data_IF_929082548926
#
_entry.id   IF_929082548926
#
_cell.length_a   1.000
_cell.length_b   1.000
_cell.length_c   1.000
_cell.angle_alpha   90.00
_cell.angle_beta   90.00
_cell.angle_gamma   90.00
#
_symmetry.space_group_name_H-M   'P 1'
#
loop_
_entity.id
_entity.type
_entity.pdbx_description
1 polymer ?
#
# COMPACT_ATOMS: atom_id res chain seq x y z
N UNK A 1 8.25 -10.58 -17.47
CA UNK A 1 6.90 -10.93 -16.47
C UNK A 1 5.71 -9.82 -16.24
N UNK A 2 4.63 -10.59 -15.86
CA UNK A 2 3.40 -9.49 -16.03
C UNK A 2 3.81 -8.81 -14.66
N UNK A 3 2.43 -7.48 -15.18
CA UNK A 3 2.33 -6.82 -13.99
C UNK A 3 1.01 -6.56 -13.43
N UNK A 4 0.62 -6.68 -12.27
CA UNK A 4 -1.01 -6.90 -11.98
C UNK A 4 -1.31 -5.97 -11.03
N UNK A 5 -2.49 -4.95 -10.98
CA UNK A 5 -3.28 -4.55 -10.64
C UNK A 5 -4.24 -4.75 -10.19
N UNK A 6 -4.91 -4.81 -8.98
CA UNK A 6 -6.32 -5.02 -8.02
C UNK A 6 -7.30 -3.97 -7.99
N UNK A 7 -7.98 -3.84 -8.77
CA UNK A 7 -9.11 -2.22 -8.58
C UNK A 7 -10.57 -2.81 -8.32
N UNK A 8 -10.84 -2.55 -7.01
CA UNK A 8 -12.81 -2.23 -7.10
C UNK A 8 -12.86 -0.60 -6.71
N UNK A 9 -13.53 -0.07 -7.22
CA UNK A 9 -13.79 1.44 -7.39
C UNK A 9 -14.87 1.10 -7.90
N UNK A 10 -15.57 2.77 -7.73
CA UNK A 10 -16.99 3.22 -7.91
C UNK A 10 -16.87 4.51 -8.26
N UNK A 11 -17.60 5.34 -9.00
CA UNK A 11 -17.57 6.43 -9.77
C UNK A 11 -17.17 7.22 -8.41
N UNK A 12 -17.67 7.21 -7.40
CA UNK A 12 -17.91 8.03 -5.94
C UNK A 12 -16.44 8.30 -5.05
N UNK A 13 -15.59 7.25 -5.85
CA UNK A 13 -14.28 7.35 -5.38
C UNK A 13 -13.20 7.95 -6.20
N UNK A 14 -12.00 7.26 -5.78
CA UNK A 14 -10.59 7.98 -5.91
C UNK A 14 -9.80 6.85 -6.73
N UNK A 15 -9.97 5.73 -6.50
CA UNK A 15 -8.80 4.73 -6.85
C UNK A 15 -8.80 4.52 -8.10
N UNK A 16 -9.93 4.61 -9.17
CA UNK A 16 -9.65 4.11 -10.41
C UNK A 16 -8.64 5.41 -10.95
N UNK A 17 -8.50 6.82 -10.26
CA UNK A 17 -7.65 7.65 -11.13
C UNK A 17 -6.24 7.22 -10.74
N UNK A 18 -6.35 6.85 -9.41
CA UNK A 18 -4.83 6.53 -8.66
C UNK A 18 -4.24 5.30 -9.95
N UNK A 19 -5.44 4.56 -10.23
CA UNK A 19 -4.94 3.26 -10.66
C UNK A 19 -4.49 3.87 -12.25
N UNK A 20 -5.12 4.63 -12.61
CA UNK A 20 -4.60 5.29 -13.97
C UNK A 20 -3.52 6.20 -13.89
N UNK A 21 -3.18 6.85 -13.00
CA UNK A 21 -1.65 7.63 -12.67
C UNK A 21 -0.75 6.33 -12.98
N UNK A 22 -0.97 5.42 -12.22
CA UNK A 22 0.24 4.20 -11.89
C UNK A 22 0.47 3.78 -13.07
N UNK A 23 -0.64 2.96 -13.89
CA UNK A 23 -1.03 2.53 -14.99
C UNK A 23 0.16 3.26 -16.32
N UNK A 24 -0.25 4.71 -16.31
CA UNK A 24 0.80 5.67 -17.29
C UNK A 24 1.90 5.73 -16.85
N UNK A 25 2.11 5.62 -15.79
CA UNK A 25 3.85 5.90 -15.05
C UNK A 25 4.53 4.58 -15.64
N UNK A 26 3.71 3.33 -15.38
CA UNK A 26 4.54 1.96 -15.43
C UNK A 26 4.84 2.00 -17.33
N UNK A 27 3.91 2.54 -17.79
CA UNK A 27 3.65 2.56 -19.67
C UNK A 27 4.43 3.43 -19.78
N UNK A 28 4.58 4.12 -19.62
CA UNK A 28 6.04 5.35 -19.33
C UNK A 28 7.36 4.56 -19.61
N UNK A 29 7.64 4.31 -18.32
CA UNK A 29 9.19 3.91 -18.25
C UNK A 29 8.75 2.61 -18.51
N UNK A 30 8.12 1.32 -18.98
CA UNK A 30 8.52 0.16 -19.47
C UNK A 30 6.74 0.10 -20.50
N UNK A 31 7.59 0.47 -21.80
CA UNK A 31 6.21 0.47 -22.87
C UNK A 31 6.17 -0.96 -23.12
N UNK A 32 6.99 -2.05 -22.79
CA UNK A 32 6.43 -3.39 -23.71
C UNK A 32 6.14 -4.24 -22.38
N UNK A 33 5.56 -3.42 -20.84
CA UNK A 33 5.01 -4.35 -20.21
C UNK A 33 3.41 -4.73 -19.79
N UNK A 34 3.35 -5.88 -20.00
CA UNK A 34 1.93 -6.54 -19.81
C UNK A 34 1.66 -6.43 -18.44
N UNK A 35 0.13 -5.57 -18.57
CA UNK A 35 -0.21 -5.36 -17.49
C UNK A 35 -1.95 -5.74 -17.36
N UNK A 36 -1.81 -6.39 -16.13
CA UNK A 36 -3.04 -7.18 -16.04
C UNK A 36 -3.76 -5.84 -14.95
N UNK A 37 -5.22 -5.68 -15.65
CA UNK A 37 -6.08 -5.19 -14.17
C UNK A 37 -7.12 -6.59 -14.04
N UNK A 38 -6.87 -6.82 -12.35
CA UNK A 38 -8.50 -7.20 -11.75
C UNK A 38 -9.27 -6.58 -11.55
N UNK A 39 -10.19 -6.68 -11.79
CA UNK A 39 -11.74 -5.80 -11.34
C UNK A 39 -12.39 -7.05 -10.68
N UNK A 40 -13.46 -6.13 -10.21
CA UNK A 40 -14.74 -6.79 -9.95
C UNK A 40 -15.90 -6.51 -10.95
N UNK A 41 -16.90 -7.16 -10.55
CA UNK A 41 -18.29 -7.22 -11.78
C UNK A 41 -18.50 -5.44 -11.69
N UNK A 42 -18.82 -4.64 -10.54
CA UNK A 42 -18.78 -3.47 -10.52
C UNK A 42 -18.10 -2.42 -10.72
N UNK A 43 -17.09 -2.56 -10.83
CA UNK A 43 -15.66 -1.92 -11.50
C UNK A 43 -16.36 -1.49 -12.69
N UNK A 44 -15.60 -3.08 -13.40
CA UNK A 44 -16.14 -3.58 -14.49
C UNK A 44 -17.31 -2.81 -14.99
N UNK A 45 -18.45 -2.74 -14.47
CA UNK A 45 -19.56 -2.37 -15.31
C UNK A 45 -19.55 -0.51 -14.68
N UNK A 46 -18.64 0.14 -14.02
CA UNK A 46 -18.44 1.23 -14.46
C UNK A 46 -17.48 1.60 -15.27
N UNK A 47 -16.45 0.91 -16.07
CA UNK A 47 -15.67 1.59 -16.82
C UNK A 47 -16.51 1.65 -18.41
N UNK A 48 -16.89 3.20 -18.33
CA UNK A 48 -17.71 3.79 -19.72
C UNK A 48 -17.33 5.04 -19.68
N UNK A 49 -17.71 5.21 -21.06
CA UNK A 49 -17.67 6.87 -21.17
C UNK A 49 -18.44 7.65 -20.64
N UNK A 50 -19.67 7.26 -20.38
CA UNK A 50 -20.55 7.97 -19.25
C UNK A 50 -20.02 8.39 -18.21
N UNK A 51 -19.20 7.54 -17.61
CA UNK A 51 -18.59 7.72 -16.24
C UNK A 51 -17.44 8.03 -16.36
N UNK A 52 -16.81 8.59 -17.48
CA UNK A 52 -15.70 9.38 -17.89
C UNK A 52 -14.49 8.36 -17.41
N UNK A 53 -14.24 7.09 -17.61
CA UNK A 53 -13.67 5.94 -16.68
C UNK A 53 -12.57 4.81 -17.89
N UNK A 54 -12.65 5.34 -18.95
CA UNK A 54 -12.37 4.21 -20.15
C UNK A 54 -11.13 4.34 -20.54
N UNK A 55 -10.14 5.99 -19.93
CA UNK A 55 -8.93 5.62 -20.25
C UNK A 55 -7.51 4.77 -20.16
N UNK A 56 -8.03 3.96 -18.90
CA UNK A 56 -7.19 3.14 -17.91
C UNK A 56 -6.74 1.24 -19.45
N UNK A 57 -7.63 1.50 -20.01
CA UNK A 57 -7.99 0.83 -21.33
C UNK A 57 -6.71 0.86 -21.96
N UNK A 58 -5.99 1.86 -22.13
CA UNK A 58 -5.34 2.55 -23.09
C UNK A 58 -3.86 1.99 -22.93
N UNK A 59 -3.74 1.60 -21.40
CA UNK A 59 -2.62 0.93 -20.51
C UNK A 59 -2.24 -0.03 -20.23
N UNK A 60 -3.85 -0.11 -19.71
CA UNK A 60 -3.80 -2.00 -19.53
C UNK A 60 -3.65 -2.92 -20.86
N UNK A 61 -2.53 -3.88 -20.73
CA UNK A 61 -2.69 -5.21 -21.69
C UNK A 61 -4.28 -5.91 -21.91
N UNK A 62 -4.68 -6.20 -20.46
CA UNK A 62 -5.74 -6.76 -20.06
C UNK A 62 -6.64 -6.24 -18.85
N UNK A 63 -7.93 -6.23 -18.88
CA UNK A 63 -8.83 -6.23 -18.03
C UNK A 63 -9.77 -7.45 -17.56
N UNK A 64 -9.65 -7.99 -16.63
CA UNK A 64 -10.21 -9.43 -16.00
C UNK A 64 -11.34 -8.73 -15.11
N UNK A 65 -12.37 -9.33 -15.39
CA UNK A 65 -13.55 -9.24 -14.59
C UNK A 65 -13.89 -10.10 -13.80
N UNK A 66 -14.19 -10.22 -12.88
CA UNK A 66 -14.54 -11.25 -11.46
C UNK A 66 -15.87 -10.53 -10.79
N UNK A 67 -16.41 -11.87 -11.12
CA UNK A 67 -18.07 -11.97 -10.40
C UNK A 67 -17.85 -12.58 -8.99
N UNK A 68 -18.67 -11.09 -8.20
CA UNK A 68 -18.45 -10.89 -7.05
C UNK A 68 -20.46 -10.86 -7.05
N UNK A 69 -21.17 -11.69 -5.75
CA UNK A 69 -22.60 -11.55 -5.55
C UNK A 69 -22.64 -9.81 -4.86
N UNK A 70 -24.05 -9.32 -4.80
CA UNK A 70 -24.22 -7.56 -4.80
C UNK A 70 -23.83 -7.23 -3.18
N UNK A 71 -23.89 -8.26 -2.43
CA UNK A 71 -24.06 -7.71 -0.74
C UNK A 71 -22.59 -8.07 -0.33
N UNK A 72 -21.43 -8.28 -1.31
CA UNK A 72 -20.08 -8.36 -1.08
C UNK A 72 -19.67 -6.83 -0.67
N UNK A 73 -19.31 -6.53 0.46
CA UNK A 73 -18.25 -5.07 0.28
C UNK A 73 -17.24 -4.89 -0.59
N UNK A 74 -16.92 -3.72 -1.06
CA UNK A 74 -15.70 -3.79 -1.78
C UNK A 74 -14.36 -4.03 -1.46
N UNK A 75 -14.21 -3.59 -0.03
CA UNK A 75 -13.29 -3.62 0.36
C UNK A 75 -13.09 -5.25 0.71
N UNK A 76 -13.64 -5.93 0.58
CA UNK A 76 -13.67 -7.62 0.94
C UNK A 76 -13.21 -7.87 -0.54
N UNK A 77 -14.03 -7.56 -1.08
CA UNK A 77 -13.75 -7.79 -2.81
C UNK A 77 -12.35 -7.75 -3.32
N UNK A 78 -11.82 -6.46 -3.05
CA UNK A 78 -10.21 -6.08 -3.25
C UNK A 78 -9.67 -6.93 -2.51
N UNK A 79 -9.52 -7.43 -1.25
CA UNK A 79 -9.01 -8.51 -0.87
C UNK A 79 -9.24 -9.73 -1.13
N UNK A 80 -10.53 -10.27 -1.44
CA UNK A 80 -10.52 -11.38 -2.24
C UNK A 80 -9.29 -11.58 -3.65
N UNK A 81 -9.64 -10.81 -4.08
CA UNK A 81 -9.12 -10.75 -5.95
C UNK A 81 -7.48 -10.22 -5.38
N UNK A 82 -7.20 -9.52 -4.61
CA UNK A 82 -5.59 -9.59 -4.32
C UNK A 82 -5.35 -10.50 -3.67
N UNK A 83 -5.57 -11.59 -2.71
CA UNK A 83 -5.04 -12.86 -2.30
C UNK A 83 -5.10 -13.67 -3.28
N UNK A 84 -5.98 -13.73 -4.28
CA UNK A 84 -6.06 -15.64 -5.14
C UNK A 84 -5.78 -14.88 -6.32
N UNK A 85 -4.55 -13.55 -6.82
CA UNK A 85 -4.32 -13.49 -8.30
C UNK A 85 -3.73 -14.46 -9.02
N UNK A 86 -3.05 -15.73 -8.64
CA UNK A 86 -2.58 -16.92 -9.16
C UNK A 86 -3.91 -17.85 -9.75
N UNK A 87 -5.05 -17.41 -9.05
CA UNK A 87 -6.13 -18.12 -10.05
C UNK A 87 -6.22 -17.62 -10.88
N UNK A 88 -6.23 -16.08 -11.17
CA UNK A 88 -6.45 -15.67 -12.60
C UNK A 88 -5.14 -15.00 -13.14
N UNK A 89 -4.43 -14.97 -13.08
CA UNK A 89 -3.33 -14.60 -13.47
C UNK A 89 -1.98 -15.91 -13.45
N UNK A 90 -1.83 -16.38 -15.06
CA UNK A 90 -0.52 -17.22 -14.84
C UNK A 90 0.66 -16.96 -14.86
N UNK A 91 1.63 -17.60 -14.69
CA UNK A 91 3.16 -16.94 -14.95
C UNK A 91 3.60 -16.55 -13.67
N UNK A 92 4.80 -15.89 -13.91
CA UNK A 92 5.78 -14.74 -13.50
C UNK A 92 4.58 -13.51 -13.13
N UNK A 93 4.31 -12.95 -12.13
CA UNK A 93 4.04 -11.75 -11.80
C UNK A 93 4.70 -10.83 -10.56
N UNK A 94 4.61 -9.39 -10.74
CA UNK A 94 4.77 -8.48 -9.95
C UNK A 94 3.43 -7.76 -9.83
N UNK A 95 2.95 -8.20 -8.33
CA UNK A 95 1.94 -7.17 -8.00
C UNK A 95 1.99 -6.30 -7.32
N UNK A 96 1.55 -4.99 -7.74
CA UNK A 96 1.53 -3.45 -6.97
C UNK A 96 -0.02 -3.05 -7.07
N UNK A 97 0.10 -2.32 -6.00
CA UNK A 97 -0.92 -1.43 -5.40
C UNK A 97 -1.36 -0.30 -6.68
N UNK A 98 -2.36 0.03 -6.40
CA UNK A 98 -3.02 1.28 -7.51
C UNK A 98 -2.37 2.34 -6.75
N UNK A 99 -1.94 2.89 -5.85
CA UNK A 99 -1.89 4.59 -5.00
C UNK A 99 -0.35 4.07 -5.14
N UNK A 100 0.64 4.11 -6.14
CA UNK A 100 1.71 4.04 -6.30
C UNK A 100 1.97 4.98 -7.92
N UNK A 101 3.07 5.04 -8.01
CA UNK A 101 3.67 5.68 -9.54
C UNK A 101 5.03 5.24 -9.74
N UNK A 102 4.96 4.52 -10.69
CA UNK A 102 6.66 4.22 -11.38
C UNK A 102 7.12 5.02 -11.19
N UNK A 103 8.62 5.16 -11.44
CA UNK A 103 9.62 6.02 -11.30
C UNK A 103 10.87 5.42 -12.59
N UNK A 104 10.90 4.11 -12.60
CA UNK A 104 12.08 3.75 -13.59
C UNK A 104 11.58 2.39 -14.18
N UNK A 105 12.41 1.84 -15.10
CA UNK A 105 12.30 0.31 -15.88
C UNK A 105 12.37 -0.79 -14.11
N UNK A 106 11.63 -1.54 -14.23
CA UNK A 106 11.32 -2.54 -13.23
C UNK A 106 11.40 -3.69 -13.34
N UNK A 107 12.23 -4.35 -15.14
CA UNK A 107 13.15 -5.43 -15.43
C UNK A 107 13.73 -6.04 -14.66
N UNK A 108 14.58 -5.38 -14.02
CA UNK A 108 15.51 -5.98 -12.79
C UNK A 108 14.91 -6.98 -12.01
N UNK A 109 13.56 -6.84 -11.48
CA UNK A 109 12.98 -7.49 -10.36
C UNK A 109 12.80 -8.85 -10.78
N UNK A 110 13.20 -9.31 -12.18
CA UNK A 110 13.56 -10.62 -12.85
C UNK A 110 14.41 -11.15 -12.43
N UNK A 111 15.44 -10.33 -11.71
CA UNK A 111 17.07 -10.86 -11.38
C UNK A 111 16.92 -11.42 -9.81
N UNK A 112 15.59 -10.59 -9.18
CA UNK A 112 15.93 -10.70 -7.88
C UNK A 112 15.94 -12.62 -7.72
N UNK A 113 17.10 -13.31 -6.82
CA UNK A 113 16.77 -14.48 -6.35
C UNK A 113 15.80 -14.81 -5.78
N UNK A 114 14.98 -15.31 -5.84
CA UNK A 114 13.71 -15.97 -5.08
C UNK A 114 12.23 -16.44 -5.77
N UNK A 115 11.68 -17.32 -5.09
CA UNK A 115 10.15 -17.23 -5.62
C UNK A 115 9.40 -16.68 -5.42
N UNK A 116 9.14 -16.09 -4.27
CA UNK A 116 8.16 -15.06 -3.60
C UNK A 116 9.20 -14.18 -2.63
N UNK A 117 8.49 -12.47 -2.96
CA UNK A 117 9.12 -10.97 -1.90
C UNK A 117 8.36 -10.47 -2.02
N UNK A 118 8.83 -9.45 -0.76
CA UNK A 118 8.09 -8.26 -0.58
C UNK A 118 9.18 -6.92 0.23
N UNK A 119 8.92 -6.24 0.17
CA UNK A 119 9.32 -4.73 0.83
C UNK A 119 8.84 -4.74 2.44
N UNK A 120 9.94 -4.57 3.23
CA UNK A 120 9.60 -4.28 4.48
C UNK A 120 8.19 -2.84 4.83
N UNK A 121 7.70 -3.02 5.44
CA UNK A 121 6.90 -1.85 5.81
C UNK A 121 7.38 -1.01 6.77
N UNK A 122 7.44 0.59 6.45
CA UNK A 122 8.55 1.41 6.93
C UNK A 122 9.76 0.94 7.11
N UNK A 123 10.42 0.32 6.26
CA UNK A 123 11.68 -0.10 5.67
C UNK A 123 12.63 -0.38 6.77
N UNK A 124 12.55 -0.99 8.15
CA UNK A 124 13.05 -1.61 9.60
C UNK A 124 12.46 -2.69 9.51
N UNK A 125 13.17 -3.36 10.35
CA UNK A 125 12.80 -4.74 10.84
C UNK A 125 11.64 -3.97 12.23
N UNK A 126 11.17 -5.12 13.10
CA UNK A 126 9.64 -4.70 14.15
C UNK A 126 10.77 -4.50 14.76
N UNK A 127 11.58 -4.37 15.33
CA UNK A 127 12.06 -3.83 16.71
C UNK A 127 12.55 -2.53 16.46
N UNK A 128 13.11 -1.98 15.62
CA UNK A 128 12.97 -0.31 15.02
C UNK A 128 11.71 -0.04 14.67
N UNK A 129 10.68 -0.53 14.45
CA UNK A 129 9.32 -0.12 13.66
C UNK A 129 8.19 0.82 14.30
N UNK A 130 8.20 1.55 14.15
CA UNK A 130 7.26 3.10 14.92
C UNK A 130 6.14 1.85 15.80
N UNK A 131 5.11 1.43 14.49
CA UNK A 131 4.08 0.71 15.02
C UNK A 131 4.31 -0.56 15.56
N UNK A 132 5.92 -0.93 16.05
CA UNK A 132 5.96 -2.23 16.83
C UNK A 132 5.01 -3.05 17.18
N UNK A 133 3.97 -1.95 18.53
CA UNK A 133 3.27 -2.27 19.56
C UNK A 133 2.02 -2.32 19.04
N UNK A 134 1.62 -1.74 18.02
CA UNK A 134 0.58 -2.04 17.54
C UNK A 134 0.33 -3.39 16.35
N UNK A 135 1.23 -3.59 15.79
CA UNK A 135 1.10 -4.81 15.07
C UNK A 135 0.99 -6.43 15.86
N UNK A 136 2.24 -6.07 16.82
CA UNK A 136 2.23 -7.41 17.56
C UNK A 136 0.45 -7.29 18.76
N UNK A 137 -0.13 -6.12 18.97
CA UNK A 137 -1.16 -6.34 19.60
C UNK A 137 -2.37 -6.65 18.45
N UNK A 138 -2.41 -6.80 17.13
CA UNK A 138 -3.32 -6.77 16.56
C UNK A 138 -3.02 -8.71 16.16
N UNK A 139 -2.00 -8.43 15.83
CA UNK A 139 -1.05 -10.37 15.83
C UNK A 139 -1.85 -11.35 17.13
N UNK A 140 -1.87 -10.66 18.12
CA UNK A 140 -2.16 -11.51 19.46
C UNK A 140 -3.71 -11.70 19.51
N UNK A 141 -4.47 -10.58 18.98
CA UNK A 141 -5.90 -10.16 18.89
C UNK A 141 -6.33 -11.49 17.70
N UNK A 142 -6.10 -11.63 16.90
CA UNK A 142 -5.94 -12.80 15.64
C UNK A 142 -5.71 -13.69 15.99
N UNK A 143 -4.35 -14.16 17.05
CA UNK A 143 -4.08 -15.89 17.46
C UNK A 143 -2.79 -15.56 16.21
N UNK A 144 -1.92 -14.83 15.73
CA UNK A 144 -1.21 -14.69 14.22
C UNK A 144 0.37 -14.82 15.21
N UNK A 145 1.08 -15.48 15.01
CA UNK A 145 2.53 -15.31 15.25
C UNK A 145 3.77 -14.70 14.10
N UNK A 146 3.11 -14.51 12.86
CA UNK A 146 3.99 -13.91 11.43
C UNK A 146 4.95 -13.16 12.10
N UNK A 147 4.46 -11.76 12.14
CA UNK A 147 5.00 -10.61 12.16
C UNK A 147 6.20 -10.94 13.57
N UNK A 148 6.04 -11.54 14.76
CA UNK A 148 7.20 -11.79 15.56
C UNK A 148 7.70 -12.97 15.24
N UNK A 149 7.74 -14.08 14.51
CA UNK A 149 8.65 -15.08 13.97
C UNK A 149 8.84 -14.95 12.95
N UNK A 150 8.76 -13.41 11.88
CA UNK A 150 9.71 -13.36 10.94
C UNK A 150 10.50 -11.75 11.54
N UNK A 151 10.70 -11.32 12.36
CA UNK A 151 11.19 -10.23 13.38
C UNK A 151 10.89 -9.04 12.14
N UNK A 152 9.60 -8.66 11.64
CA UNK A 152 9.42 -7.77 10.10
C UNK A 152 8.14 -7.98 10.30
N UNK A 153 7.48 -7.05 8.77
CA UNK A 153 6.27 -6.76 8.53
C UNK A 153 6.47 -6.54 7.25
N UNK A 154 5.86 -7.18 6.32
CA UNK A 154 6.16 -6.89 4.86
C UNK A 154 4.61 -6.38 4.84
N UNK A 155 5.29 -5.18 3.63
CA UNK A 155 3.92 -4.11 3.38
C UNK A 155 3.36 -5.07 2.01
N UNK A 156 1.78 -5.02 2.18
CA UNK A 156 1.39 -5.87 1.05
C UNK A 156 1.32 -5.40 -0.27
N UNK A 157 1.75 -3.82 -0.42
CA UNK A 157 1.56 -2.99 -1.43
C UNK A 157 2.09 -3.53 -2.50
N UNK A 158 3.05 -4.61 -2.55
CA UNK A 158 3.72 -5.24 -3.56
C UNK A 158 4.69 -6.49 -3.36
N UNK A 159 4.40 -7.49 -4.15
CA UNK A 159 4.50 -9.21 -4.16
C UNK A 159 5.15 -9.29 -5.07
N UNK A 160 6.68 -9.99 -4.83
CA UNK A 160 6.60 -10.23 -6.05
C UNK A 160 6.26 -12.04 -6.51
N UNK A 161 5.72 -13.10 -7.24
CA UNK A 161 5.63 -13.84 -7.34
C UNK A 161 6.26 -14.58 -8.75
N UNK A 162 6.98 -15.88 -8.44
CA UNK A 162 7.89 -16.22 -10.19
C UNK A 162 7.48 -17.69 -9.54
N UNK A 163 7.14 -18.20 -11.21
CA UNK A 163 6.01 -19.28 -11.68
C UNK A 163 6.86 -20.12 -12.65
N UNK A 164 8.19 -19.69 -12.74
CA UNK A 164 8.83 -19.88 -14.19
C UNK A 164 9.45 -21.83 -13.84
N UNK A 165 9.44 -22.48 -12.98
CA UNK A 165 9.51 -23.89 -12.73
C UNK A 165 8.46 -24.45 -11.64
N UNK A 166 7.52 -25.43 -11.70
CA UNK A 166 6.70 -26.14 -11.45
C UNK A 166 6.50 -25.68 -9.54
N UNK A 167 8.03 -26.14 -9.31
CA UNK A 167 8.53 -25.44 -7.68
C UNK A 167 7.96 -24.14 -7.67
N UNK A 168 8.49 -23.48 -8.00
CA UNK A 168 7.87 -21.97 -7.85
C UNK A 168 6.43 -22.07 -8.08
N UNK A 169 5.55 -22.22 -9.07
CA UNK A 169 4.17 -22.24 -9.41
C UNK A 169 3.76 -22.62 -7.89
N UNK A 170 4.29 -24.14 -7.57
CA UNK A 170 3.38 -24.21 -6.63
C UNK A 170 3.55 -23.94 -5.03
N UNK A 171 4.78 -23.00 -4.72
CA UNK A 171 5.07 -22.48 -3.69
C UNK A 171 4.63 -20.94 -3.51
N UNK A 172 4.11 -20.26 -4.99
CA UNK A 172 3.41 -18.86 -5.15
C UNK A 172 2.12 -19.58 -4.84
N UNK A 173 1.11 -20.52 -5.44
CA UNK A 173 0.25 -21.04 -5.67
C UNK A 173 -0.11 -20.88 -4.03
N UNK A 174 0.70 -21.71 -3.05
CA UNK A 174 0.70 -22.17 -1.32
C UNK A 174 0.86 -20.98 -0.57
N UNK A 175 1.50 -19.93 -1.08
CA UNK A 175 1.49 -18.68 -0.20
C UNK A 175 0.16 -17.94 -0.26
N UNK A 176 -0.07 -17.83 -1.82
CA UNK A 176 -1.76 -17.01 -2.23
C UNK A 176 -2.91 -18.24 -1.54
N UNK A 177 -2.67 -18.97 -1.04
CA UNK A 177 -3.78 -19.63 -1.03
C UNK A 177 -3.93 -19.66 0.74
N UNK A 178 -2.90 -19.40 1.32
CA UNK A 178 -2.49 -19.38 2.32
C UNK A 178 -3.22 -18.26 3.40
N UNK A 179 -2.61 -16.96 2.26
CA UNK A 179 -2.95 -15.52 2.63
C UNK A 179 -4.39 -15.61 2.46
N UNK A 180 -4.98 -15.97 1.73
CA UNK A 180 -6.47 -15.73 1.19
C UNK A 180 -7.34 -16.82 2.27
N UNK A 181 -7.03 -17.73 2.95
CA UNK A 181 -7.62 -18.18 4.08
C UNK A 181 -7.61 -17.89 5.12
N UNK A 182 -6.20 -17.13 5.62
CA UNK A 182 -6.17 -16.51 6.91
C UNK A 182 -6.94 -15.17 6.86
N UNK A 183 -6.53 -14.44 5.36
CA UNK A 183 -7.60 -13.28 5.55
C UNK A 183 -8.88 -13.26 5.62
N UNK A 184 -9.67 -14.63 5.03
CA UNK A 184 -11.29 -14.96 5.16
C UNK A 184 -11.22 -15.30 6.38
N UNK A 185 -10.79 -16.18 7.35
CA UNK A 185 -10.63 -15.97 9.07
C UNK A 185 -10.06 -15.08 9.73
N UNK A 186 -9.48 -13.67 9.31
CA UNK A 186 -9.36 -12.88 9.85
C UNK A 186 -10.25 -11.81 9.66
N UNK A 187 -10.72 -11.59 8.52
CA UNK A 187 -12.22 -10.55 8.25
C UNK A 187 -13.38 -10.99 8.74
N UNK A 188 -13.95 -12.38 8.94
CA UNK A 188 -14.88 -12.79 8.72
C UNK A 188 -15.36 -13.32 10.65
N UNK A 189 -14.00 -13.91 10.76
CA UNK A 189 -14.27 -14.57 12.38
C UNK A 189 -13.98 -13.74 13.02
N UNK A 190 -12.56 -12.32 12.66
CA UNK A 190 -12.27 -11.74 13.90
C UNK A 190 -12.30 -10.38 13.72
N UNK A 191 -13.36 -9.73 12.48
CA UNK A 191 -13.80 -8.89 11.99
C UNK A 191 -12.62 -7.64 11.70
N UNK A 192 -11.27 -8.13 11.59
CA UNK A 192 -10.50 -7.41 11.19
C UNK A 192 -10.06 -7.72 9.48
N UNK A 193 -10.29 -6.61 8.52
CA UNK A 193 -9.97 -6.93 7.29
C UNK A 193 -8.80 -6.30 6.55
N UNK A 194 -7.94 -6.20 7.27
CA UNK A 194 -6.73 -5.87 7.15
C UNK A 194 -5.69 -7.15 6.47
N UNK A 195 -5.23 -7.07 5.22
CA UNK A 195 -4.20 -8.17 4.60
C UNK A 195 -2.98 -7.96 4.98
N UNK A 196 -2.36 -7.10 5.57
CA UNK A 196 -0.77 -7.57 5.82
C UNK A 196 -0.42 -8.11 6.59
N UNK A 197 -1.28 -8.06 7.62
CA UNK A 197 -1.09 -9.25 9.12
C UNK A 197 -1.37 -10.89 8.64
N UNK A 198 -2.38 -10.91 7.76
CA UNK A 198 -2.33 -12.12 7.18
C UNK A 198 -1.43 -12.88 6.31
N UNK A 199 -0.56 -11.73 5.57
CA UNK A 199 0.27 -11.93 4.18
C UNK A 199 1.61 -12.45 5.49
N UNK A 200 1.77 -11.92 6.25
CA UNK A 200 3.40 -12.37 7.37
C UNK A 200 2.34 -13.50 7.88
N UNK A 201 1.49 -13.71 8.29
CA UNK A 201 1.17 -15.09 8.67
C UNK A 201 1.26 -16.34 7.85
N UNK A 202 0.79 -15.99 6.98
CA UNK A 202 1.13 -17.04 5.72
C UNK A 202 2.12 -17.02 5.02
N UNK A 203 3.30 -16.42 5.63
CA UNK A 203 4.61 -16.22 5.00
C UNK A 203 5.14 -17.48 6.22
N UNK A 204 4.83 -17.02 7.27
CA UNK A 204 5.08 -17.98 8.67
C UNK A 204 4.65 -19.46 8.29
N UNK A 205 3.40 -19.81 7.70
CA UNK A 205 2.68 -21.00 8.30
C UNK A 205 3.75 -21.72 6.35
N UNK A 206 3.91 -21.00 5.58
CA UNK A 206 4.41 -21.66 4.55
C UNK A 206 6.38 -21.53 4.35
N UNK A 207 6.68 -21.64 5.53
CA UNK A 207 8.22 -21.77 6.04
C UNK A 207 9.04 -20.25 6.04
N UNK A 208 8.45 -19.11 6.13
CA UNK A 208 9.47 -18.02 5.88
C UNK A 208 9.83 -17.72 4.81
N UNK A 209 9.14 -18.26 3.48
CA UNK A 209 9.97 -17.81 2.14
C UNK A 209 9.92 -16.16 1.33
N UNK A 210 9.31 -15.70 1.47
CA UNK A 210 9.25 -14.17 0.96
C UNK A 210 10.92 -13.85 1.56
N UNK A 211 11.66 -13.32 -0.11
CA UNK A 211 12.37 -12.50 0.05
C UNK A 211 12.34 -10.85 0.84
N UNK A 212 12.83 -10.04 1.69
CA UNK A 212 13.00 -8.94 1.72
C UNK A 212 13.32 -8.55 0.41
N UNK A 213 12.71 -7.85 -0.51
CA UNK A 213 13.37 -6.96 -1.54
C UNK A 213 13.84 -5.55 -1.11
N UNK A 214 14.91 -5.15 -2.02
CA UNK A 214 15.33 -3.85 -1.05
C UNK A 214 14.23 -2.77 -1.41
N UNK A 215 14.48 -1.78 -0.40
CA UNK A 215 13.11 -0.39 -0.61
C UNK A 215 12.99 0.35 -1.72
N UNK A 216 13.80 0.66 -2.60
CA UNK A 216 12.85 1.10 -4.00
C UNK A 216 12.75 0.38 -4.85
N UNK A 217 11.66 -0.75 -4.87
CA UNK A 217 10.87 -1.39 -4.98
C UNK A 217 9.29 -1.20 -4.59
N UNK A 218 9.46 -0.60 -3.33
CA UNK A 218 8.03 0.10 -2.83
C UNK A 218 8.31 0.85 -1.89
N UNK A 219 9.02 1.87 -2.40
CA UNK A 219 9.11 3.31 -1.90
C UNK A 219 8.41 4.01 -0.97
N UNK A 220 8.22 4.00 0.19
CA UNK A 220 7.19 4.74 1.09
C UNK A 220 8.05 5.64 2.17
N UNK A 221 7.73 6.58 0.96
CA UNK A 221 8.86 7.77 1.75
C UNK A 221 7.72 8.62 3.34
N UNK A 222 6.65 8.69 3.33
CA UNK A 222 5.97 8.89 4.64
C UNK A 222 6.03 8.03 5.75
N UNK A 223 6.67 6.89 5.31
CA UNK A 223 6.57 5.33 6.37
C UNK A 223 8.27 4.94 6.04
N UNK A 224 9.73 5.89 6.69
CA UNK A 224 11.10 5.64 6.62
C UNK A 224 11.43 5.55 5.14
N UNK A 225 10.64 5.43 4.35
CA UNK A 225 11.19 5.67 3.03
C UNK A 225 12.43 6.55 2.16
N UNK A 226 12.51 7.93 2.61
CA UNK A 226 13.40 8.65 2.45
C UNK A 226 14.76 8.43 1.84
N UNK A 227 15.27 7.44 2.10
CA UNK A 227 16.84 6.96 2.05
C UNK A 227 16.91 6.14 0.49
N UNK A 228 15.66 5.47 -0.02
CA UNK A 228 15.60 4.67 -0.81
C UNK A 228 15.05 5.72 -1.64
N UNK A 229 14.07 6.82 -1.74
CA UNK A 229 13.92 7.90 -2.91
C UNK A 229 14.77 7.88 -4.35
N UNK A 230 15.73 8.28 -4.08
CA UNK A 230 16.94 8.40 -4.94
C UNK A 230 16.88 7.73 -6.40
N UNK A 231 16.54 6.12 -5.79
CA UNK A 231 16.87 4.76 -6.45
C UNK A 231 15.63 4.39 -6.75
N UNK A 232 14.39 5.00 -6.08
CA UNK A 232 12.96 4.48 -6.04
C UNK A 232 12.60 3.80 -7.47
N UNK A 233 12.22 2.62 -7.43
CA UNK A 233 11.72 2.42 -8.91
C UNK A 233 10.30 2.83 -8.73
N UNK A 234 9.51 2.39 -7.90
CA UNK A 234 8.39 2.66 -7.60
C UNK A 234 8.17 3.00 -6.06
N UNK A 235 7.08 4.51 -6.12
CA UNK A 235 7.24 5.56 -5.00
C UNK A 235 5.27 4.78 -4.57
N UNK A 236 5.34 4.25 -3.49
CA UNK A 236 3.88 4.51 -2.53
C UNK A 236 3.74 5.50 -1.90
N UNK A 237 2.89 6.06 -2.33
CA UNK A 237 2.16 7.07 -1.67
C UNK A 237 1.19 7.13 -0.29
N UNK A 238 0.39 6.31 -0.14
CA UNK A 238 -0.74 5.95 0.36
C UNK A 238 -1.54 6.95 0.48
N UNK A 239 -2.35 7.15 -0.82
CA UNK A 239 -3.78 8.18 -0.64
C UNK A 239 -4.95 8.11 0.26
N UNK A 240 -4.96 6.81 0.51
CA UNK A 240 -6.09 7.00 1.67
C UNK A 240 -6.47 7.46 3.45
N UNK A 241 -4.91 7.61 4.13
CA UNK A 241 -4.19 7.76 5.11
C UNK A 241 -5.02 8.94 5.78
N UNK A 242 -4.61 9.91 5.36
CA UNK A 242 -5.13 11.72 5.74
C UNK A 242 -5.81 12.41 4.65
N UNK A 243 -6.82 12.14 5.33
CA UNK A 243 -7.93 12.93 4.62
C UNK A 243 -8.72 13.88 5.34
N UNK A 244 -8.22 15.32 5.92
CA UNK A 244 -8.98 16.03 6.25
C UNK A 244 -9.36 17.90 5.60
N UNK A 245 -10.04 18.52 5.57
CA UNK A 245 -10.38 19.73 4.86
C UNK A 245 -9.44 20.73 4.63
N UNK A 246 -8.03 20.37 5.68
CA UNK A 246 -7.12 21.28 5.53
C UNK A 246 -5.43 20.66 5.14
N UNK A 247 -5.61 19.50 4.74
CA UNK A 247 -5.10 18.60 4.28
C UNK A 247 -3.99 19.18 3.18
N UNK A 248 -2.79 19.06 3.14
CA UNK A 248 -1.81 18.86 2.18
C UNK A 248 -1.23 18.07 1.96
N UNK A 249 -1.52 17.58 1.19
CA UNK A 249 -0.43 15.93 0.69
C UNK A 249 1.11 16.54 0.33
N UNK A 250 1.63 15.48 1.30
CA UNK A 250 3.45 15.37 1.48
C UNK A 250 3.97 15.25 0.23
N UNK A 251 2.60 14.46 -0.80
CA UNK A 251 3.28 14.07 -1.63
C UNK A 251 2.45 14.60 -2.90
N UNK A 252 2.36 15.39 -3.91
CA UNK A 252 1.60 16.11 -4.50
C UNK A 252 1.04 15.23 -5.82
N UNK A 253 1.25 14.34 -5.90
CA UNK A 253 0.49 13.25 -6.55
C UNK A 253 -0.88 12.96 -5.83
N UNK A 254 -0.74 12.49 -4.29
CA UNK A 254 -1.15 11.97 -3.61
C UNK A 254 -2.29 13.11 -3.11
N UNK A 255 -2.44 14.22 -4.03
CA UNK A 255 -3.67 15.35 -3.86
C UNK A 255 -5.14 14.91 -4.57
N UNK A 256 -6.17 15.13 -2.94
CA UNK A 256 -7.68 14.07 -4.18
C UNK A 256 -8.14 15.26 -5.24
N UNK A 257 -7.43 17.23 -4.90
CA UNK A 257 -8.18 17.90 -5.94
C UNK A 257 -7.48 17.67 -7.35
N UNK A 258 -5.95 17.22 -7.30
CA UNK A 258 -5.41 16.77 -9.12
C UNK A 258 -6.38 15.74 -9.27
N UNK A 259 -6.86 14.51 -8.66
CA UNK A 259 -7.60 13.29 -8.63
C UNK A 259 -8.86 13.91 -9.80
N UNK A 260 -9.58 14.39 -8.37
CA UNK A 260 -10.49 14.90 -9.04
C UNK A 260 -10.39 15.32 -10.29
N UNK A 261 -9.28 16.21 -10.83
CA UNK A 261 -9.34 16.79 -12.30
C UNK A 261 -9.27 15.94 -13.14
N UNK A 262 -8.57 14.57 -12.77
CA UNK A 262 -8.58 13.75 -13.73
C UNK A 262 -9.94 12.77 -14.19
N UNK A 263 -10.73 13.25 -12.83
CA UNK A 263 -11.96 12.02 -13.15
C UNK A 263 -13.07 13.30 -13.76
N UNK A 264 -12.84 14.29 -14.05
CA UNK A 264 -13.75 15.80 -14.31
C UNK A 264 -13.75 15.20 -16.01
N UNK A 265 -12.23 15.42 -16.29
CA UNK A 265 -11.74 14.99 -17.70
C UNK A 265 -11.73 13.61 -18.37
N UNK A 266 -11.48 12.54 -17.45
CA UNK A 266 -11.92 11.86 -18.08
C UNK A 266 -10.05 10.67 -18.40
N UNK A 267 -9.57 11.63 -18.46
CA UNK A 267 -7.92 10.93 -18.58
C UNK A 267 -6.70 12.14 -17.66
N UNK A 268 -5.39 11.47 -17.99
CA UNK A 268 -4.57 12.59 -17.29
C UNK A 268 -4.73 13.81 -17.79
N UNK A 269 -4.48 14.70 -17.39
CA UNK A 269 -4.06 16.19 -17.93
C UNK A 269 -2.60 16.18 -18.13
N UNK A 270 -2.31 16.73 -19.18
CA UNK A 270 -0.84 17.33 -19.49
C UNK A 270 0.61 17.79 -18.69
N UNK A 271 -0.37 19.03 -17.58
CA UNK A 271 0.30 19.07 -16.41
C UNK A 271 0.64 18.25 -15.37
N UNK A 272 -0.19 16.96 -15.26
CA UNK A 272 -0.29 15.97 -14.53
C UNK A 272 0.50 14.74 -14.92
N UNK A 273 0.71 14.75 -16.36
CA UNK A 273 1.87 13.93 -17.28
C UNK A 273 2.86 14.30 -16.96
N UNK A 274 3.20 15.68 -16.68
CA UNK A 274 4.39 16.36 -16.69
C UNK A 274 5.25 16.11 -15.40
N UNK A 275 4.53 15.90 -14.16
CA UNK A 275 4.40 15.65 -13.03
C UNK A 275 4.95 14.44 -12.40
N UNK A 276 4.07 13.78 -13.17
CA UNK A 276 4.32 12.22 -13.38
C UNK A 276 5.83 11.60 -14.09
N UNK A 277 6.15 12.21 -14.90
CA UNK A 277 7.60 12.67 -15.59
C UNK A 277 9.07 12.53 -14.80
N UNK A 278 8.53 13.65 -13.60
CA UNK A 278 9.62 13.44 -12.51
C UNK A 278 9.03 13.32 -11.25
N UNK A 279 8.23 11.98 -10.82
CA UNK A 279 8.02 11.77 -9.72
C UNK A 279 8.56 11.85 -8.23
N UNK A 280 9.74 11.72 -8.51
CA UNK A 280 10.69 11.57 -7.37
C UNK A 280 11.16 13.05 -6.88
N UNK A 281 10.36 14.22 -7.82
CA UNK A 281 10.49 15.59 -7.24
C UNK A 281 9.22 16.26 -7.01
N UNK A 282 8.30 15.45 -7.18
CA UNK A 282 6.82 15.62 -6.50
C UNK A 282 6.32 16.20 -4.74
N UNK A 283 7.08 16.50 -4.17
CA UNK A 283 7.32 16.20 -2.63
C UNK A 283 6.71 17.78 -2.49
N UNK A 284 5.84 17.77 -1.66
CA UNK A 284 5.52 19.53 -0.90
C UNK A 284 6.65 20.17 -0.28
N UNK A 285 7.72 20.74 -0.31
CA UNK A 285 8.76 21.32 0.36
C UNK A 285 7.77 21.90 1.46
N UNK A 286 6.91 22.23 1.91
CA UNK A 286 6.16 23.11 3.06
C UNK A 286 6.16 21.94 3.69
N UNK A 287 5.49 21.23 3.34
CA UNK A 287 5.37 19.45 4.52
C UNK A 287 6.54 18.76 5.26
N UNK A 288 7.76 18.87 3.86
CA UNK A 288 8.86 18.47 4.41
C UNK A 288 9.70 19.44 5.58
N UNK A 289 9.87 20.70 5.19
CA UNK A 289 10.47 21.65 5.84
C UNK A 289 10.24 22.92 6.35
N UNK A 290 8.83 22.89 6.72
CA UNK A 290 7.58 24.17 6.64
C UNK A 290 6.39 24.08 7.20
N UNK A 291 5.76 22.86 7.55
CA UNK A 291 4.58 23.30 8.23
C UNK A 291 5.12 23.81 9.25
N UNK A 292 4.63 25.26 9.29
CA UNK A 292 4.68 25.97 10.42
C UNK A 292 4.67 25.50 12.02
N UNK A 293 3.46 24.63 12.51
CA UNK A 293 2.72 24.16 13.15
C UNK A 293 3.71 22.82 13.71
N UNK A 294 4.01 21.58 12.85
CA UNK A 294 4.81 20.82 12.90
C UNK A 294 6.12 20.84 13.26
N UNK A 295 6.68 22.25 12.66
CA UNK A 295 7.99 22.89 13.15
C UNK A 295 8.32 23.61 14.10
N UNK A 296 7.11 24.66 14.61
CA UNK A 296 7.01 25.14 15.58
C UNK A 296 6.92 24.04 16.97
N UNK A 297 6.52 22.78 16.60
CA UNK A 297 6.05 22.18 18.04
C UNK A 297 7.21 21.52 17.86
N UNK A 298 8.25 21.06 17.29
CA UNK A 298 9.28 20.44 16.62
C UNK A 298 10.87 21.34 18.03
N UNK A 299 10.06 22.27 17.39
CA UNK A 299 10.98 23.85 18.17
C UNK A 299 10.94 23.98 19.35
N UNK A 300 9.66 23.85 20.15
CA UNK A 300 9.25 24.05 21.41
C UNK A 300 10.33 23.15 22.50
N UNK A 301 10.82 23.94 23.65
CA UNK A 301 10.77 23.18 24.70
C UNK A 301 10.54 21.50 24.61
N UNK A 302 8.98 21.44 25.43
CA UNK A 302 8.44 20.83 25.19
C UNK A 302 9.07 19.37 24.39
N UNK A 303 9.00 19.91 23.20
CA UNK A 303 9.32 18.56 22.14
C UNK A 303 10.83 17.88 22.78
N UNK A 304 11.62 18.90 23.04
CA UNK A 304 13.22 18.41 23.33
C UNK A 304 12.99 18.04 24.58
N UNK A 305 12.37 18.52 25.82
CA UNK A 305 11.78 17.66 27.25
C UNK A 305 11.69 16.48 27.35
N UNK A 306 10.94 15.96 25.86
CA UNK A 306 10.04 14.43 25.90
C UNK A 306 11.44 13.84 25.19
N UNK A 307 12.05 14.46 24.35
CA UNK A 307 13.26 13.93 23.76
C UNK A 307 13.69 13.65 24.77
N UNK A 308 14.57 13.96 25.74
CA UNK A 308 15.72 13.83 26.44
C UNK A 308 14.94 12.23 27.64
N UNK A 309 13.28 12.64 27.65
CA UNK A 309 13.25 11.94 28.85
C UNK A 309 12.84 10.54 28.40
N UNK A 310 12.76 10.39 26.75
CA UNK A 310 12.44 9.30 26.01
C UNK A 310 14.29 8.51 26.09
N UNK A 311 15.04 9.19 25.97
CA UNK A 311 16.56 9.09 25.80
C UNK A 311 17.04 8.58 27.29
N UNK A 312 16.91 9.30 28.30
CA UNK A 312 17.31 9.11 29.62
C UNK A 312 16.96 8.33 30.58
N UNK A 313 15.10 8.21 30.55
CA UNK A 313 13.86 8.01 31.36
C UNK A 313 13.04 7.16 30.75
N UNK A 314 13.23 6.08 29.75
CA UNK A 314 12.06 5.45 29.20
C UNK A 314 10.89 5.69 30.23
N UNK A 315 11.54 4.99 31.28
CA UNK A 315 9.80 4.48 31.85
C UNK A 315 8.96 5.38 32.19
N UNK A 316 9.30 6.91 32.09
CA UNK A 316 8.86 7.69 32.63
C UNK A 316 7.44 8.33 30.83
N UNK A 317 8.43 8.26 30.19
CA UNK A 317 8.07 8.55 28.67
C UNK A 317 6.89 7.23 28.45
N UNK A 318 7.19 6.30 28.59
CA UNK A 318 5.95 5.27 28.32
C UNK A 318 4.83 5.37 29.12
N UNK A 319 5.11 5.75 30.27
CA UNK A 319 4.23 6.13 31.52
C UNK A 319 3.22 7.50 30.38
N UNK A 320 4.38 8.95 30.26
CA UNK A 320 3.56 9.80 29.44
C UNK A 320 2.43 9.26 28.19
N UNK A 321 3.05 8.91 27.63
CA UNK A 321 2.70 8.02 26.71
C UNK A 321 1.49 7.75 26.78
N UNK A 322 1.19 6.36 27.35
CA UNK A 322 -0.20 5.72 28.01
C UNK A 322 -1.10 6.45 28.85
N UNK A 323 -0.66 7.93 29.36
CA UNK A 323 -1.79 8.65 29.90
C UNK A 323 -2.51 9.53 28.46
N UNK A 324 -1.62 9.93 27.61
CA UNK A 324 -2.14 10.76 26.38
C UNK A 324 -2.75 10.34 25.76
N UNK A 325 -2.41 8.70 25.47
CA UNK A 325 -3.24 7.64 24.31
C UNK A 325 -4.45 6.94 25.43
N UNK A 326 -4.49 7.43 26.47
CA UNK A 326 -5.84 7.00 26.73
C UNK A 326 -6.84 8.33 27.24
N UNK A 327 -6.15 9.63 27.50
CA UNK A 327 -7.13 10.49 26.83
C UNK A 327 -7.39 10.88 25.62
N UNK A 328 -6.88 10.42 24.82
CA UNK A 328 -7.25 10.43 23.25
C UNK A 328 -8.10 9.54 22.50
N UNK A 329 -8.13 8.31 23.45
CA UNK A 329 -9.19 7.26 23.87
C UNK A 329 -10.31 7.49 24.18
N UNK A 330 -10.49 8.42 25.27
CA UNK A 330 -11.80 9.34 26.09
C UNK A 330 -12.40 10.09 25.16
N UNK A 331 -11.88 10.85 24.55
CA UNK A 331 -12.07 11.78 23.57
C UNK A 331 -12.64 11.48 22.24
N UNK A 332 -12.13 10.01 22.07
CA UNK A 332 -12.88 9.38 21.08
C UNK A 332 -14.42 8.97 20.87
N UNK A 333 -14.48 8.49 21.99
CA UNK A 333 -15.51 8.20 22.74
C UNK A 333 -16.84 8.84 23.03
N UNK A 334 -16.20 10.00 23.19
CA UNK A 334 -16.98 11.22 23.75
C UNK A 334 -17.63 12.09 21.93
N UNK A 335 -16.54 11.73 21.36
CA UNK A 335 -17.49 12.12 19.86
C UNK A 335 -17.94 11.40 19.34
N UNK A 336 -17.97 10.02 19.47
CA UNK A 336 -19.02 8.66 19.07
C UNK A 336 -20.18 8.99 19.30
N UNK A 337 -20.70 9.90 20.80
CA UNK A 337 -21.97 9.22 21.08
C UNK A 337 -22.80 10.87 20.62
N UNK A 338 -22.47 11.59 19.65
CA UNK A 338 -22.95 12.74 18.70
C UNK A 338 -22.96 12.55 17.39
#
# INVERSE_FOLDING_TARGET
MKYVYVLTSTPKDLYYEQALMSAYSLRKHNPAAQLIVLVDNKTNASLTEENKRTALKKYASQIISIDFADDVPNVDRSRLIKTAIPEYVSGSFLYIDCDTIICDDLSDIEKEGCTTGGVLDGHCMLDEHIHKKYFLARDKKLGFSGTKKLGANINGGLVLAKAETEEQAKQTKELFKQWNEIWKYSAYTKHDKHDQSALNEANYRTGLKMKFLDGKWNCQPSHGGLAFLRDAKIIHYYSSEFSGKNYIPYYKLADKSLQNRIKEEGDIPEDIKEMISEPKFQFNSVHLINDSRIVSIMQSPLTFTLADIKSHCPPLFNLMEAIVGGLRGLAKKLKGKK
#
